data_IF_306054973478
#
_entry.id   IF_306054973478
#
_cell.length_a   1.000
_cell.length_b   1.000
_cell.length_c   1.000
_cell.angle_alpha   90.00
_cell.angle_beta   90.00
_cell.angle_gamma   90.00
#
_symmetry.space_group_name_H-M   'P 1'
#
loop_
_entity.id
_entity.type
_entity.pdbx_description
1 polymer ?
#
# COMPACT_ATOMS: atom_id res chain seq x y z
N UNK A 1 -2.65 18.04 -6.93
CA UNK A 1 -3.69 17.26 -5.14
C UNK A 1 -3.82 17.95 -4.37
N UNK A 2 -5.10 18.49 -4.56
CA UNK A 2 -5.60 19.36 -3.28
C UNK A 2 -5.74 18.50 -2.04
N UNK A 3 -6.13 19.51 -0.76
CA UNK A 3 -6.37 18.73 0.68
C UNK A 3 -7.68 18.01 0.35
N UNK A 4 -8.65 18.69 -0.36
CA UNK A 4 -9.78 17.87 -0.85
C UNK A 4 -9.93 16.86 -1.69
N UNK A 5 -9.06 16.64 -2.50
CA UNK A 5 -8.80 15.54 -3.61
C UNK A 5 -8.13 14.63 -2.69
N UNK A 6 -7.21 14.53 -2.08
CA UNK A 6 -6.55 13.94 -0.86
C UNK A 6 -7.20 13.25 0.28
N UNK A 7 -8.22 14.18 1.04
CA UNK A 7 -9.66 13.54 1.90
C UNK A 7 -10.49 12.79 0.53
N UNK A 8 -10.90 13.04 -0.32
CA UNK A 8 -11.62 12.19 -1.19
C UNK A 8 -11.14 10.74 -1.64
N UNK A 9 -9.90 10.71 -2.23
CA UNK A 9 -9.24 9.33 -2.49
C UNK A 9 -8.91 8.33 -0.86
N UNK A 10 -8.41 9.01 0.26
CA UNK A 10 -8.68 8.46 1.43
C UNK A 10 -9.62 7.79 1.98
N UNK A 11 -10.67 8.63 1.68
CA UNK A 11 -12.04 7.63 2.04
C UNK A 11 -12.87 6.54 1.13
N UNK A 12 -12.18 6.95 0.05
CA UNK A 12 -12.31 5.70 -1.17
C UNK A 12 -11.68 4.71 -1.13
N UNK A 13 -10.15 4.88 -0.91
CA UNK A 13 -9.62 3.97 -0.15
C UNK A 13 -9.61 3.08 1.05
N UNK A 14 -10.46 3.53 1.95
CA UNK A 14 -10.80 3.06 3.23
C UNK A 14 -11.97 2.14 3.17
N UNK A 15 -12.75 2.73 1.74
CA UNK A 15 -13.92 2.06 1.60
C UNK A 15 -14.29 0.69 0.15
N UNK A 16 -12.69 0.44 -0.16
CA UNK A 16 -12.48 -0.47 -0.99
C UNK A 16 -12.73 -2.09 -0.61
N UNK A 17 -13.41 -2.85 -0.76
CA UNK A 17 -13.45 -4.34 -0.66
C UNK A 17 -12.58 -5.20 -1.40
N UNK A 18 -11.77 -5.71 -0.55
CA UNK A 18 -10.63 -6.19 -0.78
C UNK A 18 -10.82 -7.46 -2.20
N UNK A 19 -10.54 -7.74 -3.23
CA UNK A 19 -10.59 -8.43 -3.75
C UNK A 19 -10.80 -10.08 -3.90
N UNK A 20 -11.51 -10.70 -4.43
CA UNK A 20 -11.86 -12.16 -4.33
C UNK A 20 -10.29 -13.57 -3.93
N UNK A 21 -9.94 -12.85 -4.90
CA UNK A 21 -8.37 -13.33 -5.16
C UNK A 21 -7.79 -12.94 -4.54
N UNK A 22 -7.78 -12.09 -3.28
CA UNK A 22 -7.14 -11.20 -2.78
C UNK A 22 -5.77 -12.14 -1.84
N UNK A 23 -4.68 -12.12 -1.45
CA UNK A 23 -4.18 -13.21 -1.19
C UNK A 23 -3.00 -12.62 -0.47
N UNK A 24 -3.20 -11.85 0.40
CA UNK A 24 -2.28 -11.35 1.61
C UNK A 24 -1.13 -12.05 1.98
N UNK A 25 0.28 -12.01 1.21
CA UNK A 25 1.26 -13.29 1.12
C UNK A 25 1.05 -14.11 3.22
N UNK A 26 0.93 -15.49 2.63
CA UNK A 26 0.47 -16.36 4.08
C UNK A 26 1.64 -15.78 5.30
N UNK A 27 0.90 -15.05 5.94
CA UNK A 27 1.88 -14.51 6.97
C UNK A 27 2.99 -13.09 7.11
N UNK A 28 2.72 -12.11 6.30
CA UNK A 28 4.13 -11.50 6.18
C UNK A 28 3.91 -10.65 7.42
N UNK A 29 5.27 -10.77 7.87
CA UNK A 29 5.81 -10.23 9.25
C UNK A 29 7.04 -9.05 8.33
N UNK A 30 6.77 -7.58 8.60
CA UNK A 30 7.97 -6.63 8.19
C UNK A 30 8.63 -6.61 9.48
N UNK A 31 9.86 -6.87 9.32
CA UNK A 31 10.96 -6.60 10.69
C UNK A 31 11.25 -5.43 10.24
N UNK A 32 11.85 -3.99 11.11
CA UNK A 32 12.09 -2.74 10.55
C UNK A 32 13.85 -2.74 10.38
N UNK A 33 14.51 -3.75 10.58
CA UNK A 33 16.03 -3.75 10.93
C UNK A 33 16.64 -5.13 10.55
N UNK A 34 17.46 -4.87 10.14
CA UNK A 34 18.53 -6.62 9.78
C UNK A 34 19.52 -6.61 10.12
N UNK A 35 20.48 -7.34 10.32
CA UNK A 35 21.97 -7.06 10.73
C UNK A 35 22.20 -7.16 12.51
N UNK A 36 21.06 -7.12 13.43
CA UNK A 36 21.21 -6.84 15.00
C UNK A 36 22.31 -7.03 15.56
N UNK A 37 23.56 -7.91 15.07
CA UNK A 37 24.34 -8.56 15.67
C UNK A 37 25.93 -7.79 15.27
N UNK A 38 25.79 -7.42 13.53
CA UNK A 38 27.02 -7.35 12.82
C UNK A 38 27.87 -5.70 13.52
N UNK A 39 28.84 -5.90 13.29
CA UNK A 39 29.66 -4.66 13.72
C UNK A 39 29.48 -2.99 13.64
N UNK A 40 28.26 -3.11 12.59
CA UNK A 40 28.15 -1.93 11.90
C UNK A 40 26.54 -1.48 12.45
N UNK A 41 26.06 -2.53 13.38
CA UNK A 41 24.70 -1.52 13.73
C UNK A 41 23.57 -2.56 13.00
N UNK A 42 22.44 -2.27 13.44
CA UNK A 42 21.17 -2.57 13.03
C UNK A 42 21.03 -1.67 11.79
N UNK A 43 20.90 -1.94 10.44
CA UNK A 43 20.56 -1.70 9.42
C UNK A 43 19.23 -1.88 9.10
N UNK A 44 18.47 -0.47 8.15
CA UNK A 44 16.52 -0.54 7.76
C UNK A 44 16.46 -1.21 6.79
N UNK A 45 15.27 -1.63 6.24
CA UNK A 45 14.66 -2.50 5.71
C UNK A 45 14.12 -0.83 4.60
N UNK A 46 14.38 -1.23 3.65
CA UNK A 46 13.37 0.07 2.67
C UNK A 46 13.32 -0.39 1.56
N UNK A 47 11.95 -1.74 2.06
CA UNK A 47 11.29 -2.44 1.12
C UNK A 47 10.27 -1.78 -0.01
N UNK A 48 10.63 -1.52 -1.36
CA UNK A 48 9.41 -1.17 -2.47
C UNK A 48 9.13 -2.03 -3.08
N UNK A 49 7.39 -1.67 -3.82
CA UNK A 49 6.73 -2.32 -4.29
C UNK A 49 6.01 -3.02 -2.92
N UNK A 50 4.36 -3.36 -2.99
CA UNK A 50 3.65 -4.28 -1.56
C UNK A 50 3.49 -5.44 -3.12
N UNK A 51 3.70 -6.78 -1.89
CA UNK A 51 2.91 -7.92 -2.39
C UNK A 51 1.66 -7.98 -1.42
N UNK A 52 1.43 -7.08 -1.04
CA UNK A 52 -0.01 -7.09 -0.68
C UNK A 52 -1.14 -7.24 -2.19
N UNK A 53 -0.64 -6.70 -3.44
CA UNK A 53 -1.65 -7.09 -4.49
C UNK A 53 -0.78 -6.91 -5.58
N UNK A 54 -1.23 -7.66 -6.54
CA UNK A 54 -1.22 -7.99 -7.89
C UNK A 54 -0.80 -6.66 -8.49
N UNK A 55 -0.67 -6.69 -10.12
CA UNK A 55 -0.39 -5.55 -10.63
C UNK A 55 -2.12 -4.93 -10.87
N UNK A 56 -3.19 -6.07 -11.55
CA UNK A 56 -4.46 -5.50 -11.96
C UNK A 56 -5.13 -5.26 -10.59
N UNK A 57 -4.79 -5.72 -8.97
CA UNK A 57 -5.27 -5.53 -8.37
C UNK A 57 -4.42 -4.30 -7.45
N UNK A 58 -3.79 -3.57 -7.57
CA UNK A 58 -3.18 -2.36 -7.61
C UNK A 58 -3.93 -1.43 -8.42
N UNK A 59 -3.93 -1.66 -9.86
CA UNK A 59 -4.71 -0.68 -10.84
C UNK A 59 -6.24 -0.88 -10.53
N UNK A 60 -6.83 -1.86 -9.30
CA UNK A 60 -8.17 -1.52 -9.37
C UNK A 60 -8.36 -0.71 -8.64
N UNK A 61 -7.82 -0.75 -7.34
CA UNK A 61 -7.88 -0.33 -6.39
C UNK A 61 -7.36 1.72 -6.63
N UNK A 62 -6.36 1.96 -7.63
CA UNK A 62 -6.00 3.56 -8.01
C UNK A 62 -7.52 3.77 -8.92
N UNK A 63 -7.94 2.97 -9.57
CA UNK A 63 -9.11 3.05 -10.30
C UNK A 63 -10.46 3.66 -9.25
N UNK A 64 -10.17 3.12 -8.34
CA UNK A 64 -11.51 2.94 -7.41
C UNK A 64 -10.82 4.46 -6.84
N UNK A 65 -10.02 4.78 -6.55
CA UNK A 65 -9.77 5.83 -5.87
C UNK A 65 -9.94 7.28 -6.60
N UNK A 66 -9.61 7.51 -7.86
CA UNK A 66 -9.82 8.77 -8.67
C UNK A 66 -11.33 8.44 -9.63
N UNK A 67 -11.99 7.45 -9.65
CA UNK A 67 -13.28 7.44 -9.49
C UNK A 67 -14.23 8.43 -9.05
N UNK A 68 -14.54 9.64 -10.28
CA UNK A 68 -15.22 10.52 -9.64
C UNK A 68 -14.45 11.93 -9.06
N UNK A 69 -13.42 12.06 -9.22
CA UNK A 69 -12.24 12.29 -8.60
C UNK A 69 -12.51 14.18 -9.02
N UNK A 70 -12.80 15.14 -8.38
CA UNK A 70 -13.25 16.35 -8.48
C UNK A 70 -12.00 17.43 -9.35
N UNK A 71 -12.08 18.00 -10.21
CA UNK A 71 -11.80 18.65 -10.97
C UNK A 71 -11.08 19.86 -9.59
N UNK A 72 -9.73 20.07 -10.19
CA UNK A 72 -9.10 21.25 -9.30
C UNK A 72 -9.25 22.75 -9.61
#
# INVERSE_FOLDING_TARGET
>A
MTDEQIKYMTERFLSWKLPANFRPDNGISFKPTYNEHMPFGPQYHDPSGTNLFDYDQAQAMIRHMIEGLPAS
#
